data_IF_874785143442
#
_entry.id   IF_874785143442
#
_cell.length_a   1.000
_cell.length_b   1.000
_cell.length_c   1.000
_cell.angle_alpha   90.00
_cell.angle_beta   90.00
_cell.angle_gamma   90.00
#
_symmetry.space_group_name_H-M   'P 1'
#
loop_
_entity.id
_entity.type
_entity.pdbx_description
1 polymer ?
#
# COMPACT_ATOMS: atom_id res chain seq x y z
N UNK A 1 -17.15 -41.90 -13.10
CA UNK A 1 -17.21 -41.49 -11.58
C UNK A 1 -16.28 -40.44 -11.43
N UNK A 2 -17.74 -39.09 -11.40
CA UNK A 2 -17.07 -37.92 -11.17
C UNK A 2 -16.85 -37.55 -9.68
N UNK A 3 -16.58 -36.57 -9.54
CA UNK A 3 -16.71 -35.43 -8.44
C UNK A 3 -16.45 -33.98 -8.25
N UNK A 4 -17.15 -32.96 -8.69
CA UNK A 4 -16.14 -31.57 -8.85
C UNK A 4 -16.30 -31.48 -7.27
N UNK A 5 -15.71 -30.43 -7.05
CA UNK A 5 -16.03 -28.93 -5.85
C UNK A 5 -14.88 -28.19 -6.14
N UNK A 6 -15.34 -27.02 -5.75
CA UNK A 6 -16.42 -26.03 -5.47
C UNK A 6 -16.22 -24.71 -5.79
N UNK A 7 -16.99 -23.90 -6.58
CA UNK A 7 -16.53 -22.59 -6.27
C UNK A 7 -17.61 -21.49 -4.78
N UNK A 8 -16.23 -21.13 -4.27
CA UNK A 8 -16.89 -20.08 -3.34
C UNK A 8 -16.77 -18.43 -3.35
N UNK A 9 -17.85 -18.26 -4.42
CA UNK A 9 -17.95 -16.63 -4.33
C UNK A 9 -18.84 -16.44 -3.61
N UNK A 10 -18.08 -15.53 -2.22
CA UNK A 10 -18.66 -15.20 -1.35
C UNK A 10 -18.70 -13.81 -2.03
N UNK A 11 -20.08 -13.19 -2.27
CA UNK A 11 -20.52 -12.22 -2.35
C UNK A 11 -20.65 -11.30 -0.73
N UNK A 12 -20.05 -10.31 -0.43
CA UNK A 12 -19.95 -9.84 1.27
C UNK A 12 -19.71 -8.22 0.14
N UNK A 13 -21.23 -7.50 0.34
CA UNK A 13 -21.69 -6.59 -0.01
C UNK A 13 -20.69 -5.54 1.62
N UNK A 14 -19.55 -5.45 1.65
CA UNK A 14 -18.55 -5.05 2.48
C UNK A 14 -18.80 -3.49 2.25
N UNK A 15 -18.99 -2.27 3.28
CA UNK A 15 -19.06 -1.11 3.46
C UNK A 15 -17.40 -0.91 3.08
N UNK A 16 -17.07 -0.51 2.17
CA UNK A 16 -15.78 -0.72 2.20
C UNK A 16 -15.36 0.85 2.63
N UNK A 17 -14.93 1.07 3.78
CA UNK A 17 -14.25 1.88 4.40
C UNK A 17 -13.09 2.62 3.80
N UNK A 18 -12.24 2.79 3.29
CA UNK A 18 -11.21 3.47 2.48
C UNK A 18 -10.22 2.75 3.26
N UNK A 19 -9.42 2.07 2.95
CA UNK A 19 -8.25 1.23 3.61
C UNK A 19 -7.09 2.14 3.37
N UNK A 20 -7.02 2.37 4.74
CA UNK A 20 -5.89 3.74 5.13
C UNK A 20 -4.43 2.88 5.21
N UNK A 21 -3.09 3.19 5.02
CA UNK A 21 -2.00 2.52 4.76
C UNK A 21 -0.97 3.06 5.57
N UNK A 22 -0.28 2.84 6.44
CA UNK A 22 1.15 3.77 7.01
C UNK A 22 1.90 2.92 6.66
N UNK A 23 2.99 3.54 6.20
CA UNK A 23 4.54 3.30 5.67
C UNK A 23 5.52 3.42 6.79
N UNK A 24 6.40 2.71 7.03
CA UNK A 24 7.32 3.33 8.25
C UNK A 24 8.81 3.01 7.14
N UNK A 25 9.61 4.23 7.51
CA UNK A 25 10.76 4.87 6.80
C UNK A 25 11.97 3.80 7.21
N UNK A 26 12.34 2.96 6.80
CA UNK A 26 13.85 2.78 7.87
C UNK A 26 15.22 2.48 7.08
N UNK A 27 16.28 3.04 7.73
CA UNK A 27 17.50 3.55 7.11
C UNK A 27 18.16 1.66 8.10
N UNK A 28 19.01 1.42 6.86
CA UNK A 28 19.58 0.05 7.32
C UNK A 28 21.20 0.65 6.78
N UNK A 29 22.13 0.61 7.61
CA UNK A 29 23.54 0.70 7.50
C UNK A 29 24.10 -0.48 6.94
N UNK A 30 24.93 -0.45 5.78
CA UNK A 30 25.65 -1.96 5.59
C UNK A 30 26.50 -2.26 5.99
N UNK A 31 26.47 -3.54 6.15
CA UNK A 31 28.00 -3.98 7.17
C UNK A 31 29.07 -3.80 6.43
N UNK A 32 29.37 -3.69 5.89
CA UNK A 32 30.64 -3.56 4.35
C UNK A 32 30.39 -2.16 3.58
N UNK A 33 31.18 -1.42 3.66
CA UNK A 33 31.14 0.01 2.78
C UNK A 33 30.35 1.20 3.27
N UNK A 34 29.76 2.20 3.38
CA UNK A 34 29.86 3.34 3.78
C UNK A 34 27.71 3.62 3.46
N UNK A 35 27.50 2.91 2.62
CA UNK A 35 26.16 3.55 2.19
C UNK A 35 25.16 2.88 3.07
N UNK A 36 24.25 3.55 3.24
CA UNK A 36 22.71 2.99 4.02
C UNK A 36 21.56 2.66 2.57
N UNK A 37 21.34 1.53 2.77
CA UNK A 37 19.91 1.25 2.20
C UNK A 37 18.56 1.95 2.95
N UNK A 38 17.82 2.65 2.10
CA UNK A 38 16.63 2.66 2.28
C UNK A 38 15.22 1.89 2.26
N UNK A 39 14.47 1.37 2.97
CA UNK A 39 12.85 1.18 2.82
C UNK A 39 12.22 1.80 3.39
N UNK A 40 10.80 1.27 2.93
CA UNK A 40 9.71 1.54 3.57
C UNK A 40 8.80 0.36 3.78
N UNK A 41 8.62 -0.07 5.07
CA UNK A 41 7.77 -1.36 5.64
C UNK A 41 6.51 -0.72 5.08
N UNK A 42 5.42 -1.72 4.40
CA UNK A 42 4.08 -1.65 5.51
C UNK A 42 3.31 -1.90 6.75
N UNK A 43 3.01 -0.90 7.45
CA UNK A 43 2.55 -1.57 8.91
C UNK A 43 1.97 -2.56 8.67
N UNK A 44 1.67 -3.63 9.54
CA UNK A 44 1.40 -4.77 9.95
C UNK A 44 1.93 -5.76 9.08
N UNK A 45 3.17 -5.69 8.01
CA UNK A 45 2.86 -6.30 6.68
C UNK A 45 4.94 -6.60 6.85
N UNK A 46 5.03 -7.83 6.34
CA UNK A 46 6.89 -8.31 5.65
C UNK A 46 6.61 -7.32 4.52
N UNK A 47 6.37 -6.40 3.59
CA UNK A 47 5.75 -6.03 2.83
C UNK A 47 7.03 -4.45 2.54
N UNK A 48 8.04 -4.66 1.89
CA UNK A 48 9.13 -3.86 1.52
C UNK A 48 8.91 -3.02 0.11
N UNK A 49 9.13 -1.82 0.20
CA UNK A 49 9.21 -0.89 -1.13
C UNK A 49 10.74 -0.45 -1.06
N UNK A 50 11.27 -0.24 -1.91
CA UNK A 50 12.82 -0.30 -1.85
C UNK A 50 13.13 0.93 -3.36
N UNK A 51 11.90 1.56 -3.58
CA UNK A 51 12.39 2.80 -4.69
C UNK A 51 10.87 3.41 -4.76
N UNK A 52 11.20 4.20 -5.64
CA UNK A 52 9.69 4.86 -6.03
C UNK A 52 8.70 4.59 -6.73
N UNK A 53 9.19 3.42 -7.57
CA UNK A 53 8.72 2.87 -8.83
C UNK A 53 8.11 1.87 -7.92
N UNK A 54 8.55 1.14 -6.85
CA UNK A 54 8.05 -0.11 -6.02
C UNK A 54 6.60 0.61 -5.25
N UNK A 55 6.89 1.84 -4.95
CA UNK A 55 5.90 2.92 -3.84
C UNK A 55 4.38 3.01 -4.93
N UNK A 56 5.11 3.37 -6.06
CA UNK A 56 3.72 3.99 -6.84
C UNK A 56 3.32 2.53 -7.17
N UNK A 57 3.71 1.57 -7.58
CA UNK A 57 3.04 0.28 -7.70
C UNK A 57 2.11 -0.26 -6.53
N UNK A 58 2.47 -0.28 -5.96
CA UNK A 58 1.64 -0.63 -4.25
C UNK A 58 0.54 0.65 -3.89
N UNK A 59 0.71 1.96 -4.44
CA UNK A 59 -0.74 3.25 -4.37
C UNK A 59 -1.43 2.76 -5.10
N UNK A 60 -0.69 2.08 -6.74
CA UNK A 60 -1.69 2.11 -7.89
C UNK A 60 -2.32 0.75 -7.47
N UNK A 61 -1.79 -0.46 -6.97
CA UNK A 61 -2.70 -1.56 -6.63
C UNK A 61 -3.64 -1.34 -5.51
N UNK A 62 -3.67 -0.89 -4.33
CA UNK A 62 -4.35 0.00 -3.32
C UNK A 62 -4.97 0.88 -3.40
N UNK A 63 -5.69 1.56 -4.56
CA UNK A 63 -6.27 2.37 -4.73
C UNK A 63 -5.75 3.89 -3.91
N UNK A 64 -4.17 4.15 -3.62
CA UNK A 64 -4.09 5.01 -2.94
C UNK A 64 -3.36 6.39 -3.79
N UNK A 65 -3.18 7.89 -2.93
CA UNK A 65 -2.59 8.60 -3.69
C UNK A 65 -1.33 8.69 -3.56
N UNK A 66 -0.56 9.05 -4.69
CA UNK A 66 1.14 8.72 -4.70
C UNK A 66 1.41 9.65 -4.20
N UNK A 67 2.02 10.61 -3.94
CA UNK A 67 3.09 11.24 -3.22
C UNK A 67 4.43 11.15 -3.77
N UNK A 68 5.27 11.36 -4.23
CA UNK A 68 6.81 10.94 -4.42
C UNK A 68 7.34 12.16 -3.68
N UNK A 69 7.29 12.99 -3.42
CA UNK A 69 8.02 14.22 -2.23
C UNK A 69 8.13 13.61 -0.86
N UNK A 70 7.07 12.65 -0.82
CA UNK A 70 6.73 12.04 0.60
C UNK A 70 7.73 11.33 1.06
N UNK A 71 8.66 10.53 -0.21
CA UNK A 71 9.47 9.42 -0.04
C UNK A 71 10.74 9.68 -0.69
N UNK A 72 12.00 9.88 0.46
CA UNK A 72 13.01 10.18 0.55
C UNK A 72 14.17 9.02 0.74
N UNK A 73 14.16 8.16 -0.47
CA UNK A 73 15.17 7.17 -0.67
C UNK A 73 16.34 7.70 -1.06
N UNK A 74 17.35 8.86 -0.19
CA UNK A 74 18.34 9.05 -0.03
C UNK A 74 18.62 8.40 1.38
N UNK A 75 20.47 7.39 1.29
CA UNK A 75 20.84 7.29 2.20
C UNK A 75 21.43 8.33 3.41
N UNK A 76 21.49 9.16 3.29
CA UNK A 76 21.50 10.66 3.62
C UNK A 76 21.00 10.55 5.16
N UNK A 77 19.84 10.82 5.33
CA UNK A 77 18.99 10.71 6.72
C UNK A 77 18.73 9.46 7.11
N UNK A 78 19.06 9.04 8.53
CA UNK A 78 18.73 8.19 9.00
C UNK A 78 17.49 7.71 10.29
N UNK A 79 16.78 8.94 9.97
CA UNK A 79 15.37 8.87 11.01
C UNK A 79 14.09 7.86 10.49
N UNK A 80 13.88 7.29 11.23
CA UNK A 80 12.29 7.02 11.09
C UNK A 80 10.71 7.59 11.02
N UNK A 81 10.63 7.38 9.82
CA UNK A 81 9.34 8.33 9.58
C UNK A 81 8.38 7.37 9.38
N UNK A 82 7.18 7.63 9.37
CA UNK A 82 5.75 7.10 9.88
C UNK A 82 5.62 7.89 8.68
N UNK A 83 4.87 7.52 7.04
CA UNK A 83 4.40 8.40 5.87
C UNK A 83 2.48 7.67 6.29
N UNK A 84 1.82 8.00 6.16
CA UNK A 84 -0.11 7.98 6.07
C UNK A 84 -0.33 8.07 4.92
N UNK A 85 -0.95 7.09 3.98
CA UNK A 85 -1.30 7.17 2.93
C UNK A 85 -3.16 7.40 2.77
N UNK A 86 -3.30 8.56 1.95
CA UNK A 86 -4.70 8.27 1.73
C UNK A 86 -4.96 7.75 0.32
N UNK A 87 -6.19 7.19 0.97
CA UNK A 87 -6.94 6.61 -0.09
C UNK A 87 -7.12 7.59 -1.29
N UNK A 88 -7.34 6.80 -3.20
CA UNK A 88 -7.75 8.19 -3.85
C UNK A 88 -9.39 8.24 -3.44
N UNK A 89 -10.19 9.61 -3.56
CA UNK A 89 -11.09 9.98 -3.89
C UNK A 89 -12.15 8.99 -4.70
N UNK A 90 -12.47 7.95 -4.33
CA UNK A 90 -13.49 6.39 -5.33
C UNK A 90 -14.04 7.42 -5.27
N UNK A 91 -14.62 8.26 -6.60
CA UNK A 91 -16.12 8.76 -6.67
C UNK A 91 -17.12 7.86 -6.91
N UNK A 92 -17.69 7.23 -5.82
CA UNK A 92 -18.54 6.76 -5.71
C UNK A 92 -20.01 7.13 -5.97
N UNK A 93 -20.39 7.80 -6.99
CA UNK A 93 -21.42 8.94 -7.31
C UNK A 93 -22.56 7.32 -7.63
N UNK A 94 -23.43 7.60 -6.71
CA UNK A 94 -24.97 6.91 -7.54
C UNK A 94 -24.86 5.67 -7.57
N UNK A 95 -25.29 4.72 -7.05
CA UNK A 95 -26.20 3.38 -7.49
C UNK A 95 -27.23 3.02 -6.24
N UNK A 96 -28.37 4.47 -5.85
CA UNK A 96 -29.59 3.79 -5.41
C UNK A 96 -30.17 3.16 -6.58
N UNK A 97 -30.35 2.39 -6.90
CA UNK A 97 -31.17 1.48 -7.95
C UNK A 97 -32.58 1.62 -7.41
N UNK A 98 -33.62 2.44 -8.34
CA UNK A 98 -34.89 2.28 -8.17
C UNK A 98 -35.52 1.19 -7.56
N UNK A 99 -36.38 1.46 -6.79
CA UNK A 99 -37.78 0.46 -6.28
C UNK A 99 -38.58 0.82 -6.38
N UNK A 100 -39.66 0.42 -7.48
CA UNK A 100 -40.47 0.48 -7.91
C UNK A 100 -41.64 -0.05 -6.98
#
# INVERSE_FOLDING_TARGET
METTSGTSKSGESQSVSPMKFSLVRTAVPRKKGSRTDIYYYVSGSKTRLRSHEDVRKFCESNNLSYDGELFDFSGKNTCTEEIKLEPTEVNISQTNVSKL
#
